data_IF_575504241744
#
_entry.id   IF_575504241744
#
_cell.length_a   1.000
_cell.length_b   1.000
_cell.length_c   1.000
_cell.angle_alpha   90.00
_cell.angle_beta   90.00
_cell.angle_gamma   90.00
#
_symmetry.space_group_name_H-M   'P 1'
#
loop_
_entity.id
_entity.type
_entity.pdbx_description
1 polymer ?
#
# COMPACT_ATOMS: atom_id res chain seq x y z
N UNK A 1 -14.92 -13.82 12.93
CA UNK A 1 -15.64 -12.90 12.51
C UNK A 1 -16.83 -12.62 12.54
N UNK A 2 -17.52 -12.37 13.60
CA UNK A 2 -18.83 -12.28 14.34
C UNK A 2 -19.44 -10.77 14.29
N UNK A 3 -18.80 -10.03 13.03
CA UNK A 3 -19.54 -8.88 13.54
C UNK A 3 -20.97 -8.88 12.41
N UNK A 4 -22.12 -8.65 12.97
CA UNK A 4 -23.04 -8.77 12.03
C UNK A 4 -23.44 -8.06 10.51
N UNK A 5 -23.95 -8.36 10.19
CA UNK A 5 -23.85 -8.48 8.93
C UNK A 5 -22.88 -7.77 7.84
N UNK A 6 -21.38 -8.44 8.11
CA UNK A 6 -20.02 -7.84 8.14
C UNK A 6 -20.34 -7.32 6.75
N UNK A 7 -20.69 -8.49 5.64
CA UNK A 7 -20.18 -7.69 4.43
C UNK A 7 -20.99 -6.80 3.91
N UNK A 8 -22.12 -6.30 4.38
CA UNK A 8 -22.80 -5.63 4.17
C UNK A 8 -22.35 -3.91 4.98
N UNK A 9 -22.23 -3.98 6.08
CA UNK A 9 -21.41 -2.70 6.27
C UNK A 9 -19.93 -2.80 6.25
N UNK A 10 -19.62 -4.04 5.80
CA UNK A 10 -17.74 -3.27 4.92
C UNK A 10 -18.09 -2.51 3.60
N UNK A 11 -19.24 -2.91 2.83
CA UNK A 11 -19.35 -1.99 1.96
C UNK A 11 -19.75 -0.72 2.59
N UNK A 12 -20.63 -0.66 3.42
CA UNK A 12 -21.26 0.73 3.88
C UNK A 12 -20.43 2.17 3.77
N UNK A 13 -19.17 1.21 4.82
CA UNK A 13 -17.86 1.88 5.14
C UNK A 13 -17.18 2.23 3.87
N UNK A 14 -16.67 1.92 2.57
CA UNK A 14 -16.33 2.17 1.33
C UNK A 14 -15.30 1.18 0.78
N UNK A 15 -15.17 -0.02 1.92
CA UNK A 15 -14.02 -0.93 1.52
C UNK A 15 -14.65 -2.10 0.29
N UNK A 16 -14.36 -2.47 -0.94
CA UNK A 16 -13.94 -2.91 -2.08
C UNK A 16 -13.79 -4.83 -2.53
N UNK A 17 -12.64 -4.56 -0.88
CA UNK A 17 -12.34 -5.89 -0.66
C UNK A 17 -12.39 -6.55 0.73
N UNK A 18 -12.19 -8.03 0.53
CA UNK A 18 -11.55 -8.49 1.95
C UNK A 18 -10.58 -9.09 2.23
N UNK A 19 -9.76 -9.52 2.94
CA UNK A 19 -8.57 -9.94 3.32
C UNK A 19 -8.78 -11.69 3.53
N UNK A 20 -7.86 -12.39 3.35
CA UNK A 20 -7.64 -13.79 3.54
C UNK A 20 -6.17 -14.07 3.73
N UNK A 21 -6.00 -15.09 4.24
CA UNK A 21 -4.73 -15.66 4.94
C UNK A 21 -4.55 -17.55 4.60
N UNK A 22 -4.77 -17.81 3.28
CA UNK A 22 -4.51 -19.28 3.28
C UNK A 22 -3.36 -19.98 3.93
N UNK A 23 -2.41 -19.11 4.56
CA UNK A 23 -1.19 -19.80 4.94
C UNK A 23 -1.35 -20.54 5.99
N UNK A 24 -2.51 -20.07 7.06
CA UNK A 24 -3.17 -20.16 7.93
C UNK A 24 -3.95 -21.81 7.98
N UNK A 25 -5.11 -21.55 7.19
CA UNK A 25 -6.08 -22.66 7.01
C UNK A 25 -5.76 -24.42 6.84
N UNK A 26 -5.91 -25.14 7.75
CA UNK A 26 -6.23 -26.51 7.60
C UNK A 26 -7.01 -27.12 6.86
N UNK A 27 -6.42 -28.14 5.89
CA UNK A 27 -7.52 -28.94 5.14
C UNK A 27 -8.68 -29.31 6.02
N UNK A 28 -8.44 -29.69 7.30
CA UNK A 28 -9.24 -30.30 8.15
C UNK A 28 -10.50 -29.24 8.44
N UNK A 29 -10.92 -27.55 8.39
CA UNK A 29 -11.25 -26.91 9.12
C UNK A 29 -11.04 -25.57 8.36
N UNK A 30 -11.16 -25.73 7.31
CA UNK A 30 -11.03 -24.79 6.18
C UNK A 30 -12.44 -24.01 5.51
N UNK A 31 -13.45 -24.91 5.77
CA UNK A 31 -15.01 -24.59 4.99
C UNK A 31 -15.48 -23.38 5.86
N UNK A 32 -15.06 -22.76 7.06
CA UNK A 32 -15.87 -21.50 7.42
C UNK A 32 -14.82 -20.63 6.51
N UNK A 33 -13.61 -20.54 6.24
CA UNK A 33 -13.47 -19.42 5.62
C UNK A 33 -13.50 -19.27 3.99
N UNK A 34 -13.74 -20.34 3.19
CA UNK A 34 -14.35 -20.72 2.22
C UNK A 34 -15.72 -20.14 1.47
N UNK A 35 -16.62 -20.50 2.45
CA UNK A 35 -17.95 -19.93 2.97
C UNK A 35 -17.63 -18.64 2.62
N UNK A 36 -17.12 -17.95 3.58
CA UNK A 36 -16.73 -16.49 3.97
C UNK A 36 -16.58 -15.99 2.78
N UNK A 37 -15.25 -16.10 1.77
CA UNK A 37 -14.77 -15.70 0.45
C UNK A 37 -16.03 -16.02 -1.00
N UNK A 38 -16.68 -17.36 -0.70
CA UNK A 38 -17.61 -17.16 -1.45
C UNK A 38 -18.58 -16.31 -1.38
N UNK A 39 -18.99 -16.32 -0.24
CA UNK A 39 -20.42 -15.06 0.38
C UNK A 39 -19.94 -13.53 -0.35
N UNK A 40 -17.94 -13.58 0.09
CA UNK A 40 -17.79 -12.10 0.08
C UNK A 40 -17.80 -11.43 -1.93
N UNK A 41 -17.30 -13.13 -2.46
CA UNK A 41 -17.36 -12.59 -3.82
C UNK A 41 -19.18 -12.71 -4.61
N UNK A 42 -19.97 -13.38 -4.49
CA UNK A 42 -21.16 -13.10 -4.67
C UNK A 42 -21.61 -11.84 -4.13
N UNK A 43 -21.28 -11.08 -3.05
CA UNK A 43 -21.46 -9.90 -2.70
C UNK A 43 -20.80 -8.55 -3.37
N UNK A 44 -19.60 -9.13 -4.04
CA UNK A 44 -19.30 -8.55 -5.30
C UNK A 44 -18.04 -7.52 -4.74
N UNK A 45 -17.51 -8.46 -3.84
CA UNK A 45 -15.70 -7.89 -3.20
C UNK A 45 -14.84 -8.90 -4.04
N UNK A 46 -13.60 -7.90 -4.04
CA UNK A 46 -12.46 -8.68 -4.55
C UNK A 46 -11.61 -9.29 -3.19
N UNK A 47 -11.06 -10.23 -3.50
CA UNK A 47 -10.23 -10.92 -2.26
C UNK A 47 -8.79 -10.63 -2.51
N UNK A 48 -7.85 -9.70 -1.28
CA UNK A 48 -6.66 -9.96 -0.86
C UNK A 48 -6.54 -11.32 -0.11
N UNK A 49 -4.76 -11.76 -0.83
CA UNK A 49 -4.20 -12.78 -0.39
C UNK A 49 -3.25 -12.36 0.23
N UNK A 50 -3.17 -12.19 2.07
CA UNK A 50 -2.25 -11.50 1.99
C UNK A 50 -0.99 -12.68 2.60
N UNK A 51 0.45 -12.69 2.42
CA UNK A 51 1.25 -13.79 2.54
C UNK A 51 2.50 -13.35 2.70
N UNK A 52 3.15 -14.27 3.88
CA UNK A 52 4.44 -13.85 4.19
C UNK A 52 5.98 -15.12 4.21
N UNK A 53 5.61 -15.10 2.80
CA UNK A 53 6.52 -16.43 2.20
C UNK A 53 7.84 -16.34 3.02
N UNK A 54 8.94 -16.03 3.10
CA UNK A 54 10.06 -16.21 3.72
C UNK A 54 9.85 -16.59 5.27
N UNK A 55 9.22 -15.95 6.14
CA UNK A 55 8.91 -16.52 7.47
C UNK A 55 8.33 -17.29 7.86
N UNK A 56 6.80 -18.14 6.68
CA UNK A 56 6.53 -19.13 6.41
C UNK A 56 7.32 -20.02 6.38
N UNK A 57 8.44 -19.75 5.39
CA UNK A 57 9.59 -21.15 5.10
C UNK A 57 10.20 -20.75 6.34
N UNK A 58 10.78 -19.83 7.44
CA UNK A 58 11.19 -19.69 8.37
C UNK A 58 10.48 -19.86 9.97
N UNK A 59 9.14 -20.39 9.68
CA UNK A 59 8.40 -20.75 10.72
C UNK A 59 8.91 -22.46 11.00
N UNK A 60 9.04 -22.63 12.16
CA UNK A 60 9.71 -24.27 12.75
C UNK A 60 11.09 -24.17 12.57
N UNK A 61 11.75 -23.36 12.31
CA UNK A 61 13.32 -24.16 11.96
C UNK A 61 14.06 -23.46 13.07
N UNK A 62 15.15 -24.11 13.76
CA UNK A 62 16.09 -23.93 14.90
C UNK A 62 16.90 -23.17 14.17
N UNK A 63 18.03 -22.40 14.39
CA UNK A 63 19.23 -21.76 14.25
C UNK A 63 20.31 -22.98 14.41
N UNK A 64 20.75 -22.30 13.19
CA UNK A 64 21.57 -23.58 12.23
C UNK A 64 21.20 -24.54 11.14
N UNK A 65 19.38 -24.25 10.70
CA UNK A 65 18.60 -24.82 9.87
C UNK A 65 19.69 -24.19 8.85
N UNK A 66 19.57 -24.80 7.57
CA UNK A 66 19.71 -24.78 6.26
C UNK A 66 19.75 -24.14 5.81
N UNK A 67 18.27 -23.61 6.03
CA UNK A 67 17.75 -22.18 4.94
C UNK A 67 18.46 -21.02 5.69
N UNK A 68 19.12 -21.12 6.84
CA UNK A 68 19.61 -19.67 7.15
C UNK A 68 21.10 -19.58 7.60
N UNK A 69 22.13 -18.92 6.98
CA UNK A 69 22.84 -18.61 6.75
C UNK A 69 24.32 -19.50 7.45
N UNK A 70 25.16 -20.19 6.66
CA UNK A 70 26.41 -20.93 6.80
C UNK A 70 27.69 -20.34 7.41
N UNK A 71 27.59 -19.13 8.55
CA UNK A 71 28.56 -18.35 9.18
C UNK A 71 29.27 -19.55 9.71
N UNK A 72 31.05 -19.88 9.40
CA UNK A 72 31.71 -20.59 10.34
C UNK A 72 31.51 -19.85 11.68
N UNK A 73 31.42 -21.47 12.63
CA UNK A 73 31.51 -21.18 14.34
C UNK A 73 30.22 -20.55 14.85
N UNK A 74 29.42 -19.76 14.22
CA UNK A 74 28.27 -19.65 14.48
C UNK A 74 26.89 -20.31 14.02
N UNK A 75 25.87 -20.23 15.00
CA UNK A 75 24.65 -20.41 14.98
C UNK A 75 23.63 -19.31 14.71
N UNK A 76 22.62 -19.31 13.89
CA UNK A 76 22.29 -18.33 13.76
C UNK A 76 21.04 -18.10 12.91
N UNK A 77 19.54 -17.17 13.15
CA UNK A 77 18.92 -17.21 12.02
C UNK A 77 18.39 -16.56 11.17
N UNK A 78 19.53 -15.71 10.41
CA UNK A 78 19.40 -15.03 9.37
C UNK A 78 18.91 -15.85 8.07
N UNK A 79 18.27 -15.36 7.67
CA UNK A 79 17.70 -15.95 6.43
C UNK A 79 18.62 -15.98 5.43
N UNK A 80 19.79 -16.84 4.93
CA UNK A 80 20.56 -17.42 3.66
C UNK A 80 19.62 -16.60 2.02
N UNK A 81 20.39 -15.38 1.49
CA UNK A 81 19.42 -14.59 0.22
C UNK A 81 20.16 -15.76 -0.66
N UNK A 82 20.83 -17.06 -0.65
CA UNK A 82 21.65 -17.68 -1.87
C UNK A 82 20.53 -18.98 -1.59
N UNK A 83 20.12 -19.31 -0.51
CA UNK A 83 19.47 -20.59 -0.46
C UNK A 83 18.33 -21.11 -1.31
N UNK A 84 18.42 -22.08 -2.43
CA UNK A 84 17.08 -22.45 -3.26
C UNK A 84 17.38 -23.75 -3.02
N UNK A 85 17.13 -24.72 -1.81
CA UNK A 85 16.95 -26.36 -1.54
C UNK A 85 15.42 -26.39 -1.47
N UNK A 86 15.71 -27.55 -0.85
CA UNK A 86 13.98 -28.30 -0.99
C UNK A 86 12.91 -27.57 -0.04
N UNK A 87 13.42 -26.74 1.34
CA UNK A 87 12.58 -25.76 1.87
C UNK A 87 12.29 -24.78 1.24
N UNK A 88 12.94 -23.91 0.08
CA UNK A 88 12.79 -23.20 -0.80
C UNK A 88 11.33 -23.35 -1.97
N UNK A 89 11.98 -24.40 -2.92
CA UNK A 89 10.84 -24.99 -3.23
C UNK A 89 9.55 -25.54 -3.07
N UNK A 90 9.56 -25.93 -1.62
CA UNK A 90 8.04 -26.08 -0.81
C UNK A 90 7.70 -24.93 -0.55
N UNK A 91 8.37 -23.95 -0.58
CA UNK A 91 7.60 -22.24 -0.37
C UNK A 91 6.99 -22.07 -1.29
N UNK A 92 7.30 -21.97 -2.58
CA UNK A 92 6.87 -21.50 -3.92
C UNK A 92 5.88 -22.39 -4.15
N UNK A 93 5.92 -24.09 -3.60
CA UNK A 93 4.68 -24.91 -3.87
C UNK A 93 3.72 -24.52 -2.98
N UNK A 94 4.10 -23.97 -1.85
CA UNK A 94 2.83 -23.56 -0.65
C UNK A 94 1.93 -22.26 -0.82
N UNK A 95 3.18 -20.85 -1.69
CA UNK A 95 2.59 -19.89 -2.22
C UNK A 95 1.53 -20.09 -3.62
N UNK A 96 1.94 -21.46 -3.91
CA UNK A 96 0.66 -21.66 -5.83
C UNK A 96 -0.10 -22.01 -5.05
N UNK A 97 -0.13 -22.73 -3.77
CA UNK A 97 -1.60 -23.73 -3.18
C UNK A 97 -2.12 -22.69 -2.63
N UNK A 98 -1.72 -21.96 -1.97
CA UNK A 98 -2.18 -20.36 -1.44
C UNK A 98 -3.60 -19.36 -2.35
N UNK A 99 -2.70 -19.46 -3.62
CA UNK A 99 -4.04 -18.76 -4.16
C UNK A 99 -4.77 -19.85 -5.14
N UNK A 100 -4.25 -20.95 -4.98
CA UNK A 100 -5.85 -22.05 -5.60
C UNK A 100 -6.63 -22.45 -4.44
N UNK A 101 -6.50 -21.90 -3.32
CA UNK A 101 -7.67 -22.36 -2.21
C UNK A 101 -8.17 -20.77 -1.71
N UNK A 102 -7.22 -19.70 -2.10
CA UNK A 102 -7.89 -18.20 -1.56
C UNK A 102 -8.23 -17.42 -2.62
N UNK A 103 -8.17 -18.29 -3.94
CA UNK A 103 -8.43 -17.70 -5.06
C UNK A 103 -8.65 -16.21 -5.56
N UNK A 104 -7.32 -15.34 -5.06
CA UNK A 104 -7.63 -14.09 -5.04
C UNK A 104 -7.13 -13.48 -6.06
N UNK A 105 -8.30 -12.22 -6.46
CA UNK A 105 -7.50 -10.68 -7.05
C UNK A 105 -6.44 -10.17 -7.17
N UNK A 106 -5.59 -10.37 -5.35
CA UNK A 106 -4.35 -9.37 -5.41
C UNK A 106 -3.82 -10.58 -4.07
N UNK A 107 -2.38 -10.44 -4.51
CA UNK A 107 -1.22 -10.79 -3.85
C UNK A 107 -0.50 -9.85 -3.05
N UNK A 108 -0.80 -9.72 -1.97
CA UNK A 108 0.14 -8.68 -0.91
C UNK A 108 1.10 -9.31 -0.16
N UNK A 109 2.52 -9.29 -0.38
CA UNK A 109 3.67 -9.45 -0.01
C UNK A 109 3.79 -9.05 1.73
N UNK A 110 4.07 -9.67 2.96
CA UNK A 110 4.38 -9.31 3.81
C UNK A 110 5.80 -9.74 4.34
N UNK A 111 6.72 -9.32 3.68
CA UNK A 111 8.39 -10.00 3.72
C UNK A 111 9.18 -8.95 4.32
N UNK A 112 9.30 -9.17 5.41
CA UNK A 112 10.17 -8.61 6.51
C UNK A 112 11.72 -9.09 7.09
N UNK A 113 11.98 -10.30 6.59
CA UNK A 113 12.94 -10.96 7.24
C UNK A 113 14.44 -10.48 6.78
N UNK A 114 14.46 -9.56 5.67
CA UNK A 114 15.80 -9.59 4.91
C UNK A 114 17.15 -8.77 5.73
N UNK A 115 16.15 -7.94 6.85
CA UNK A 115 17.20 -6.96 7.62
C UNK A 115 19.01 -7.10 7.57
N UNK A 116 19.03 -8.18 7.97
CA UNK A 116 20.32 -8.68 8.77
C UNK A 116 20.67 -9.44 7.33
N UNK A 117 20.28 -9.88 5.85
CA UNK A 117 20.85 -10.72 5.48
C UNK A 117 21.87 -10.22 4.38
N UNK A 118 22.01 -9.22 4.08
CA UNK A 118 23.48 -8.23 3.62
C UNK A 118 24.45 -8.77 4.68
N UNK A 119 24.61 -8.58 5.70
CA UNK A 119 25.51 -8.65 6.80
C UNK A 119 25.65 -10.22 7.29
N UNK A 120 24.70 -11.31 7.34
CA UNK A 120 25.17 -12.71 7.45
C UNK A 120 25.14 -13.37 5.67
N UNK A 121 25.65 -12.56 4.61
CA UNK A 121 25.84 -12.64 3.68
C UNK A 121 27.40 -12.85 3.18
N UNK A 122 27.62 -12.23 3.51
CA UNK A 122 29.18 -11.42 3.85
C UNK A 122 29.99 -12.56 4.46
N UNK A 123 29.38 -13.15 5.23
CA UNK A 123 30.50 -14.50 6.22
C UNK A 123 29.80 -15.78 5.85
N UNK A 124 28.55 -15.90 5.47
CA UNK A 124 28.09 -16.81 4.61
C UNK A 124 28.77 -17.89 3.91
N UNK A 125 29.06 -19.16 3.98
CA UNK A 125 29.89 -19.63 2.96
C UNK A 125 29.65 -20.14 1.77
N UNK A 126 28.24 -20.37 1.96
CA UNK A 126 27.44 -20.58 0.53
C UNK A 126 27.46 -19.69 -0.39
N UNK A 127 26.81 -18.13 0.11
CA UNK A 127 26.75 -16.76 -0.66
C UNK A 127 28.08 -16.46 -0.79
N UNK A 128 29.57 -17.22 -0.04
CA UNK A 128 30.64 -16.06 -0.88
C UNK A 128 30.81 -17.35 -1.68
N UNK A 129 30.36 -18.69 -1.96
CA UNK A 129 30.49 -19.68 -3.12
C UNK A 129 29.65 -18.92 -4.34
N UNK A 130 28.58 -18.74 -4.16
CA UNK A 130 27.57 -18.44 -5.27
C UNK A 130 28.01 -16.76 -5.96
N UNK A 131 28.82 -16.22 -4.82
CA UNK A 131 29.11 -14.81 -5.31
C UNK A 131 30.58 -14.96 -6.14
N UNK A 132 31.46 -16.13 -5.65
CA UNK A 132 32.45 -16.48 -6.21
C UNK A 132 32.53 -16.62 -7.69
N UNK A 133 31.05 -17.51 -8.02
CA UNK A 133 30.70 -17.76 -9.12
C UNK A 133 30.06 -17.12 -10.36
N UNK A 134 29.21 -15.63 -9.33
CA UNK A 134 28.59 -14.85 -10.22
C UNK A 134 29.79 -13.78 -10.98
N UNK A 135 30.90 -13.84 -10.01
CA UNK A 135 31.89 -12.72 -10.80
C UNK A 135 31.33 -11.14 -10.46
N UNK A 136 30.50 -10.85 -9.45
CA UNK A 136 29.54 -9.83 -9.27
C UNK A 136 30.25 -8.94 -7.93
N UNK A 137 29.91 -7.94 -7.71
CA UNK A 137 29.96 -7.63 -6.09
C UNK A 137 28.98 -8.02 -5.48
N UNK A 138 29.45 -7.97 -4.01
CA UNK A 138 28.60 -8.31 -3.25
C UNK A 138 26.90 -7.76 -3.01
N UNK A 139 27.04 -6.51 -3.54
CA UNK A 139 25.71 -5.51 -3.14
C UNK A 139 24.77 -6.16 -4.47
N UNK A 140 25.45 -6.23 -5.73
CA UNK A 140 24.68 -6.52 -7.03
C UNK A 140 24.62 -8.17 -6.95
N UNK A 141 24.81 -9.14 -6.08
CA UNK A 141 24.91 -10.40 -5.87
C UNK A 141 23.20 -10.60 -5.15
N UNK A 142 23.33 -9.52 -4.31
CA UNK A 142 22.16 -9.39 -3.41
C UNK A 142 21.08 -9.58 -3.96
N UNK A 143 21.18 -8.27 -4.82
CA UNK A 143 19.96 -7.61 -5.63
C UNK A 143 19.92 -8.54 -6.51
N UNK A 144 20.63 -9.48 -7.20
CA UNK A 144 19.86 -10.68 -7.92
C UNK A 144 19.48 -11.43 -7.14
N UNK A 145 19.70 -11.74 -6.12
CA UNK A 145 18.98 -12.70 -4.84
C UNK A 145 17.51 -12.26 -4.39
N UNK A 146 17.34 -10.95 -4.38
CA UNK A 146 16.34 -10.32 -4.32
C UNK A 146 15.50 -10.51 -4.95
N UNK A 147 15.64 -10.12 -6.73
CA UNK A 147 15.13 -10.20 -7.87
C UNK A 147 14.80 -11.64 -8.26
N UNK A 148 15.84 -12.52 -8.15
CA UNK A 148 14.87 -13.95 -8.49
C UNK A 148 14.10 -14.44 -7.31
N UNK A 149 13.80 -13.96 -5.68
CA UNK A 149 13.07 -14.51 -4.71
C UNK A 149 11.79 -13.81 -5.66
N UNK A 150 12.23 -13.07 -5.82
CA UNK A 150 10.51 -12.16 -6.20
C UNK A 150 9.75 -12.74 -7.83
N UNK A 151 10.69 -12.92 -8.47
CA UNK A 151 10.74 -13.70 -9.84
C UNK A 151 9.93 -14.96 -9.44
N UNK A 152 10.49 -15.71 -8.79
CA UNK A 152 10.07 -17.48 -8.70
C UNK A 152 8.83 -17.16 -7.28
N UNK A 153 8.55 -16.08 -6.65
CA UNK A 153 7.59 -16.00 -5.97
C UNK A 153 6.27 -15.88 -7.00
N UNK A 154 6.61 -14.93 -8.29
CA UNK A 154 5.50 -14.57 -9.32
C UNK A 154 5.18 -16.03 -10.31
N UNK A 155 6.31 -16.59 -10.47
CA UNK A 155 6.23 -17.77 -11.22
C UNK A 155 4.95 -18.87 -9.84
N UNK A 156 5.18 -18.94 -8.94
CA UNK A 156 4.62 -19.80 -7.88
C UNK A 156 2.68 -18.96 -7.84
N UNK A 157 3.14 -17.65 -8.26
CA UNK A 157 1.46 -17.37 -8.07
C UNK A 157 0.88 -17.42 -9.71
N UNK A 158 1.67 -17.28 -10.48
CA UNK A 158 1.24 -17.71 -12.08
C UNK A 158 0.22 -19.09 -12.01
N UNK A 159 1.19 -20.03 -11.59
CA UNK A 159 1.30 -21.36 -11.94
C UNK A 159 -0.37 -21.63 -11.11
N UNK A 160 0.03 -21.21 -9.56
CA UNK A 160 -1.59 -21.23 -8.52
C UNK A 160 -2.97 -21.16 -9.22
N UNK A 161 -2.48 -19.64 -10.07
CA UNK A 161 -3.60 -19.53 -10.40
C UNK A 161 -4.12 -20.05 -12.21
N UNK A 162 -3.22 -20.31 -12.91
CA UNK A 162 -3.23 -21.23 -14.21
C UNK A 162 -4.18 -22.90 -13.82
N UNK A 163 -3.73 -22.83 -12.66
CA UNK A 163 -4.33 -24.85 -11.85
C UNK A 163 -5.54 -24.62 -12.28
N UNK A 164 -6.47 -23.28 -11.21
CA UNK A 164 -7.66 -23.27 -11.03
C UNK A 164 -8.38 -22.35 -12.34
N UNK A 165 -7.69 -21.73 -13.59
CA UNK A 165 -8.54 -21.10 -14.40
C UNK A 165 -8.84 -19.87 -14.03
N UNK A 166 -8.11 -19.16 -13.00
CA UNK A 166 -8.24 -17.46 -12.74
C UNK A 166 -7.15 -16.68 -13.31
N UNK A 167 -7.66 -15.69 -13.65
CA UNK A 167 -6.54 -14.57 -13.94
C UNK A 167 -5.25 -14.10 -13.09
N UNK A 168 -4.23 -14.16 -13.09
CA UNK A 168 -3.20 -13.89 -12.30
C UNK A 168 -3.73 -12.78 -11.74
N UNK A 169 -3.39 -12.61 -10.46
CA UNK A 169 -3.42 -11.73 -9.52
C UNK A 169 -2.86 -10.41 -9.39
N UNK A 170 -3.21 -9.45 -9.20
CA UNK A 170 -2.32 -8.11 -8.97
C UNK A 170 -1.83 -8.41 -7.62
N UNK A 171 0.06 -8.68 -8.13
CA UNK A 171 1.06 -8.50 -7.12
C UNK A 171 1.64 -7.04 -6.84
N UNK A 172 1.70 -7.02 -5.00
CA UNK A 172 2.36 -6.13 -4.05
C UNK A 172 3.04 -6.15 -3.32
N UNK A 173 4.45 -5.72 -2.60
CA UNK A 173 4.82 -6.13 -1.50
C UNK A 173 4.65 -4.89 -0.55
N UNK A 174 4.71 -5.13 0.67
CA UNK A 174 4.46 -4.04 2.06
C UNK A 174 6.13 -3.72 1.79
N UNK A 175 5.76 -2.29 2.14
CA UNK A 175 7.05 -1.04 2.34
C UNK A 175 7.61 -1.03 1.11
N UNK A 176 7.41 -1.72 -0.01
CA UNK A 176 8.05 -1.83 -1.05
C UNK A 176 7.97 -0.64 -2.42
N UNK A 177 8.64 0.47 -2.40
CA UNK A 177 8.68 1.22 -3.45
C UNK A 177 9.58 2.56 -3.75
N UNK A 178 9.39 3.76 -5.09
CA UNK A 178 10.01 4.37 -5.24
C UNK A 178 11.08 5.30 -4.56
N UNK A 179 10.36 5.49 -3.44
CA UNK A 179 11.05 6.36 -2.41
C UNK A 179 12.14 5.96 -1.33
N UNK A 180 11.93 4.96 -1.18
CA UNK A 180 12.68 3.89 -0.43
C UNK A 180 12.90 2.31 -0.89
N UNK A 181 14.01 2.77 -2.22
CA UNK A 181 13.76 1.69 -2.86
C UNK A 181 14.53 -0.09 -2.97
N UNK A 182 15.57 0.41 -2.10
CA UNK A 182 16.30 -0.68 -1.07
C UNK A 182 15.75 -1.29 0.36
N UNK A 183 15.29 -2.27 0.23
CA UNK A 183 14.91 -2.57 1.43
C UNK A 183 15.52 -4.02 1.50
N UNK A 184 16.89 -4.65 2.11
CA UNK A 184 17.81 -5.65 2.58
C UNK A 184 18.56 -5.91 1.45
N UNK A 185 18.05 -6.97 0.75
CA UNK A 185 18.40 -7.62 -0.51
C UNK A 185 17.93 -7.15 -1.51
N UNK A 186 16.17 -6.70 -1.72
CA UNK A 186 15.18 -6.08 -2.67
C UNK A 186 15.32 -4.94 -3.05
N UNK A 187 15.15 -4.58 -4.55
CA UNK A 187 15.67 -2.93 -4.77
C UNK A 187 14.08 -3.15 -5.82
N UNK A 188 13.02 -2.19 -5.43
CA UNK A 188 12.10 -1.82 -5.60
C UNK A 188 11.94 -1.83 -7.78
N UNK A 189 12.95 -0.78 -7.79
CA UNK A 189 12.93 -0.47 -9.14
C UNK A 189 14.17 -1.91 -10.07
N UNK A 190 14.14 -2.91 -9.61
CA UNK A 190 15.03 -4.38 -10.31
C UNK A 190 13.46 -5.55 -10.45
N UNK A 191 12.80 -5.10 -9.49
CA UNK A 191 11.02 -5.78 -9.20
C UNK A 191 9.70 -5.48 -10.12
N UNK A 192 9.77 -4.05 -9.87
CA UNK A 192 8.79 -3.28 -10.84
C UNK A 192 8.90 -3.17 -11.84
N UNK A 193 7.87 -3.04 -13.11
CA UNK A 193 6.82 -3.43 -13.11
C UNK A 193 7.02 -5.18 -13.07
N UNK A 194 7.85 -5.96 -13.25
CA UNK A 194 7.83 -7.22 -13.83
C UNK A 194 7.37 -8.14 -12.98
N UNK A 195 7.68 -8.16 -11.29
CA UNK A 195 6.89 -9.40 -10.64
C UNK A 195 6.00 -8.63 -9.47
N UNK A 196 6.25 -7.39 -9.13
CA UNK A 196 5.20 -6.77 -8.27
C UNK A 196 4.54 -5.39 -8.91
N UNK A 197 3.74 -5.17 -9.33
CA UNK A 197 2.37 -4.53 -9.88
C UNK A 197 2.27 -2.78 -9.57
N UNK A 198 2.66 -2.95 -8.29
CA UNK A 198 2.53 -1.66 -7.35
C UNK A 198 3.27 -1.19 -6.62
N UNK A 199 3.32 -0.06 -6.22
CA UNK A 199 4.26 0.44 -4.72
C UNK A 199 3.09 0.77 -3.65
N UNK A 200 3.38 -0.17 -2.61
CA UNK A 200 3.28 0.00 -1.25
C UNK A 200 3.58 0.59 0.09
N UNK A 201 3.93 2.20 -0.18
CA UNK A 201 4.67 2.09 1.22
C UNK A 201 4.33 2.12 2.09
N UNK A 202 5.11 2.06 3.62
CA UNK A 202 4.24 1.55 4.68
C UNK A 202 4.11 3.25 5.68
N UNK A 203 2.99 3.08 5.94
CA UNK A 203 2.47 5.10 6.41
C UNK A 203 1.72 4.92 7.56
N UNK A 204 2.69 3.95 8.53
CA UNK A 204 1.85 3.77 9.81
C UNK A 204 2.58 5.05 10.50
N UNK A 205 2.33 6.19 10.30
CA UNK A 205 2.75 7.55 10.63
C UNK A 205 2.02 8.35 12.19
N UNK A 206 0.93 7.65 12.51
CA UNK A 206 0.20 8.19 13.61
C UNK A 206 -0.49 9.38 13.43
N UNK A 207 -1.25 9.65 12.61
CA UNK A 207 -2.08 10.56 12.17
C UNK A 207 -1.47 11.58 11.38
N UNK A 208 -0.03 11.24 11.15
CA UNK A 208 0.42 12.35 10.16
C UNK A 208 0.06 12.76 8.60
N UNK A 209 -0.93 13.06 8.13
CA UNK A 209 -0.85 13.25 6.94
C UNK A 209 -0.53 13.79 5.51
N UNK A 210 1.01 14.97 6.38
CA UNK A 210 1.99 15.49 5.74
C UNK A 210 2.92 14.34 5.20
N UNK A 211 3.00 13.26 6.23
CA UNK A 211 4.20 12.17 6.13
C UNK A 211 3.41 10.97 4.78
N UNK A 212 1.96 11.20 4.66
CA UNK A 212 1.10 10.18 3.68
C UNK A 212 1.11 11.33 2.85
N UNK A 213 1.09 12.71 2.88
CA UNK A 213 1.07 13.44 1.49
C UNK A 213 2.68 13.14 0.73
N UNK A 214 3.92 13.22 1.47
CA UNK A 214 4.53 13.72 0.33
C UNK A 214 5.45 12.36 0.14
N UNK A 215 4.90 11.30 0.92
CA UNK A 215 5.33 9.83 0.71
C UNK A 215 4.50 9.50 -0.77
N UNK A 216 3.06 9.68 -1.23
CA UNK A 216 2.46 9.32 -2.45
C UNK A 216 2.68 10.23 -3.41
N UNK A 217 2.60 11.55 -3.23
CA UNK A 217 3.24 12.31 -4.15
C UNK A 217 5.01 12.19 -4.62
N UNK A 218 5.77 11.80 -3.60
CA UNK A 218 6.52 11.63 -4.42
C UNK A 218 6.83 10.09 -5.21
N UNK A 219 6.25 9.08 -4.66
CA UNK A 219 5.81 8.06 -5.69
C UNK A 219 5.34 8.09 -6.94
N UNK A 220 4.56 8.67 -6.98
CA UNK A 220 3.49 9.29 -8.17
C UNK A 220 4.51 10.05 -9.04
N UNK A 221 5.62 10.98 -8.48
CA UNK A 221 6.54 11.77 -9.64
C UNK A 221 7.23 10.54 -10.23
N UNK A 222 7.77 9.77 -9.52
CA UNK A 222 8.76 8.22 -9.75
C UNK A 222 7.95 7.77 -10.43
N UNK A 223 6.86 7.27 -10.59
CA UNK A 223 6.31 6.20 -11.23
C UNK A 223 5.82 6.59 -12.55
N UNK A 224 4.97 7.84 -12.56
CA UNK A 224 4.47 8.83 -13.22
C UNK A 224 3.45 7.77 -13.54
N UNK A 225 2.47 7.50 -13.09
CA UNK A 225 0.96 6.52 -12.79
C UNK A 225 0.62 6.27 -11.13
N UNK A 226 -0.61 5.84 -11.12
CA UNK A 226 -1.28 5.86 -10.21
C UNK A 226 -0.98 4.30 -9.27
N UNK A 227 -0.09 3.47 -9.85
CA UNK A 227 0.12 2.00 -9.41
C UNK A 227 0.64 2.34 -7.56
N UNK A 228 -0.18 2.97 -6.88
CA UNK A 228 0.34 2.89 -5.18
C UNK A 228 -1.25 2.20 -4.78
N UNK A 229 -0.68 2.11 -3.58
CA UNK A 229 -1.67 1.27 -2.68
C UNK A 229 -1.04 1.33 -1.34
N UNK A 230 -1.12 2.34 -0.52
CA UNK A 230 -0.06 2.43 0.95
C UNK A 230 -1.08 1.38 1.30
N UNK A 231 0.43 1.01 3.06
CA UNK A 231 -0.50 0.55 3.86
C UNK A 231 -0.62 2.19 5.10
N UNK A 232 -2.02 2.01 4.81
CA UNK A 232 -2.39 3.00 6.36
C UNK A 232 -2.55 2.49 7.58
N UNK A 233 -2.53 3.12 8.83
CA UNK A 233 -3.34 2.45 9.48
C UNK A 233 -4.23 3.54 10.80
N UNK A 234 -4.77 2.68 11.58
CA UNK A 234 -6.18 3.52 12.94
C UNK A 234 -5.25 3.72 13.79
N UNK A 235 -4.15 2.77 14.22
CA UNK A 235 -3.60 3.00 15.35
C UNK A 235 -1.92 2.08 15.63
N UNK A 236 -1.85 1.45 14.78
CA UNK A 236 -0.01 0.57 14.83
C UNK A 236 0.90 1.93 14.73
N UNK A 237 2.16 1.52 15.56
CA UNK A 237 3.11 2.31 16.22
C UNK A 237 2.94 3.69 16.33
N UNK A 238 1.27 3.44 16.76
CA UNK A 238 0.68 5.32 17.53
C UNK A 238 -0.71 5.76 17.21
N UNK A 239 -1.14 5.95 18.68
CA UNK A 239 -2.39 6.38 18.56
C UNK A 239 -2.49 7.70 18.09
N UNK A 240 -3.99 7.96 17.39
CA UNK A 240 -4.12 10.10 17.00
C UNK A 240 -5.44 9.98 17.08
N UNK A 241 -6.31 11.02 16.82
CA UNK A 241 -7.63 11.71 16.92
C UNK A 241 -7.77 11.13 15.78
N UNK A 242 -9.43 10.43 15.37
CA UNK A 242 -10.06 9.84 14.61
C UNK A 242 -9.97 10.66 13.19
N UNK A 243 -9.89 12.20 13.34
CA UNK A 243 -10.70 12.85 12.73
C UNK A 243 -9.36 12.63 11.42
N UNK A 244 -8.37 12.42 12.04
CA UNK A 244 -6.88 12.83 11.04
C UNK A 244 -6.97 11.49 10.07
N UNK A 245 -7.66 10.37 10.28
CA UNK A 245 -8.18 9.58 9.27
C UNK A 245 -8.74 10.03 7.88
N UNK A 246 -9.48 10.78 8.12
CA UNK A 246 -10.37 11.54 6.74
C UNK A 246 -9.36 12.17 6.36
N UNK A 247 -8.30 13.18 6.66
CA UNK A 247 -6.80 13.99 5.70
C UNK A 247 -5.45 13.08 5.35
N UNK A 248 -5.68 11.69 5.91
CA UNK A 248 -4.81 10.91 5.14
C UNK A 248 -5.12 9.81 4.26
N UNK A 249 -6.88 9.52 4.00
CA UNK A 249 -7.36 9.00 3.05
C UNK A 249 -7.50 10.04 1.73
N UNK A 250 -7.81 11.35 1.97
CA UNK A 250 -7.91 12.50 1.03
C UNK A 250 -6.08 12.62 0.51
N UNK A 251 -5.43 12.84 1.28
CA UNK A 251 -3.89 12.79 0.84
C UNK A 251 -3.41 11.64 0.12
N UNK A 252 -4.03 10.71 0.57
CA UNK A 252 -3.41 9.17 0.01
C UNK A 252 -4.00 9.60 -1.60
N UNK A 253 -5.61 9.70 -2.10
CA UNK A 253 -6.43 9.80 -3.37
C UNK A 253 -5.80 10.77 -3.89
N UNK A 254 -5.71 12.08 -3.46
CA UNK A 254 -5.46 13.49 -4.08
C UNK A 254 -4.08 13.44 -4.71
N UNK A 255 -3.31 12.69 -4.18
CA UNK A 255 -1.68 13.00 -4.74
C UNK A 255 -1.53 11.47 -5.57
N UNK A 256 -2.73 10.96 -6.12
CA UNK A 256 -1.89 9.92 -7.04
C UNK A 256 -2.00 8.35 -6.91
N UNK A 257 -3.16 8.17 -5.50
CA UNK A 257 -2.58 7.02 -5.46
C UNK A 257 -4.44 5.96 -5.99
N UNK A 258 -3.75 4.81 -6.13
CA UNK A 258 -5.52 4.04 -6.65
C UNK A 258 -6.31 3.58 -5.88
N UNK A 259 -5.79 3.73 -4.50
CA UNK A 259 -6.80 3.16 -3.38
C UNK A 259 -5.96 3.08 -2.09
N UNK A 260 -5.97 2.33 -1.02
CA UNK A 260 -5.71 2.19 -0.09
C UNK A 260 -5.41 1.16 0.85
N UNK A 261 -4.91 0.56 1.52
CA UNK A 261 -5.24 -0.54 2.56
C UNK A 261 -4.88 -0.38 3.71
N UNK A 262 -4.76 -1.08 4.64
CA UNK A 262 -4.91 -1.25 6.04
C UNK A 262 -4.25 -2.39 6.98
N UNK A 263 -3.13 -1.97 7.63
CA UNK A 263 -2.95 -2.74 8.76
C UNK A 263 -3.26 -2.47 10.51
N UNK A 264 -3.67 -2.64 11.43
CA UNK A 264 -5.12 -3.79 11.02
C UNK A 264 -6.49 -3.83 11.33
N UNK A 265 -7.79 -4.62 10.75
CA UNK A 265 -8.75 -4.71 11.32
C UNK A 265 -9.15 -4.34 12.66
N UNK A 266 -8.05 -4.83 13.81
CA UNK A 266 -8.36 -4.32 15.31
C UNK A 266 -7.97 -2.97 15.87
N UNK A 267 -7.31 -2.47 14.46
CA UNK A 267 -6.55 -0.84 15.37
C UNK A 267 -7.82 -0.16 15.06
N UNK A 268 -9.31 -0.63 14.10
CA UNK A 268 -10.48 0.44 14.38
C UNK A 268 -10.86 -0.20 14.99
N UNK A 269 -10.83 -1.11 15.98
CA UNK A 269 -11.33 -1.15 17.37
C UNK A 269 -11.35 -0.42 18.47
N UNK A 270 -10.28 0.29 18.51
CA UNK A 270 -10.34 0.83 19.61
C UNK A 270 -10.82 2.38 19.64
N UNK A 271 -11.11 2.81 18.34
CA UNK A 271 -11.84 4.00 18.05
C UNK A 271 -13.19 3.49 16.98
N UNK A 272 -14.80 3.10 17.02
CA UNK A 272 -15.27 3.30 16.05
C UNK A 272 -15.37 4.96 15.02
N UNK A 273 -14.82 5.90 15.31
CA UNK A 273 -14.63 7.04 14.70
C UNK A 273 -13.67 6.69 13.46
N UNK A 274 -13.18 5.92 13.85
CA UNK A 274 -11.90 5.46 12.56
C UNK A 274 -12.38 5.22 11.32
N UNK A 275 -13.15 4.64 11.50
CA UNK A 275 -14.56 3.92 10.40
C UNK A 275 -15.62 4.60 9.72
N UNK A 276 -15.70 5.96 10.83
CA UNK A 276 -16.90 6.79 10.67
C UNK A 276 -15.87 8.08 9.50
N UNK A 277 -14.38 8.34 9.81
CA UNK A 277 -13.63 9.43 9.66
C UNK A 277 -12.94 8.84 7.94
N UNK A 278 -13.18 7.76 7.63
CA UNK A 278 -12.62 6.45 6.79
C UNK A 278 -13.31 7.36 5.58
N UNK A 279 -15.06 6.37 5.97
CA UNK A 279 -16.16 6.22 5.14
C UNK A 279 -16.37 7.71 5.09
N UNK A 280 -16.43 9.10 5.98
CA UNK A 280 -17.00 10.56 5.72
C UNK A 280 -16.22 10.66 4.20
N UNK A 281 -14.44 10.88 4.17
CA UNK A 281 -13.76 11.28 3.21
C UNK A 281 -14.20 10.45 2.11
N UNK A 282 -14.06 9.11 2.01
CA UNK A 282 -14.64 8.36 0.62
C UNK A 282 -16.03 9.21 0.47
N UNK A 283 -17.33 9.16 0.80
CA UNK A 283 -18.12 9.62 0.32
C UNK A 283 -18.22 11.07 0.05
N UNK A 284 -17.39 11.82 0.74
CA UNK A 284 -17.26 13.10 0.11
C UNK A 284 -16.70 13.31 -1.40
N UNK A 285 -15.88 12.40 -1.99
CA UNK A 285 -15.26 12.43 -3.06
C UNK A 285 -15.81 11.70 -4.06
N UNK A 286 -16.63 10.28 -3.47
CA UNK A 286 -17.56 9.62 -4.32
C UNK A 286 -17.95 10.57 -5.41
N UNK A 287 -18.20 11.28 -5.24
CA UNK A 287 -18.87 11.89 -6.82
C UNK A 287 -17.97 11.79 -7.74
N UNK A 288 -16.71 12.22 -7.52
CA UNK A 288 -15.33 13.01 -8.31
C UNK A 288 -14.68 11.61 -8.90
N UNK A 289 -15.01 10.37 -8.79
CA UNK A 289 -14.16 8.89 -8.57
C UNK A 289 -14.01 9.09 -10.01
N UNK A 290 -14.34 9.42 -10.96
CA UNK A 290 -13.86 9.77 -12.44
C UNK A 290 -12.18 10.88 -12.59
N UNK A 291 -12.96 11.69 -12.27
CA UNK A 291 -11.83 12.90 -11.73
C UNK A 291 -10.63 12.44 -11.23
N UNK A 292 -10.38 11.92 -9.69
CA UNK A 292 -9.72 11.43 -9.21
C UNK A 292 -8.89 9.87 -9.98
N UNK A 293 -9.38 9.36 -10.32
CA UNK A 293 -9.21 7.85 -11.21
C UNK A 293 -7.92 8.62 -12.76
N UNK A 294 -8.61 9.68 -13.65
CA UNK A 294 -8.62 9.42 -14.60
C UNK A 294 -7.77 11.05 -14.72
N UNK A 295 -7.90 11.76 -13.78
CA UNK A 295 -7.17 13.12 -14.16
C UNK A 295 -5.80 13.33 -13.93
N UNK A 296 -5.03 14.66 -13.95
CA UNK A 296 -4.08 14.90 -13.67
C UNK A 296 -3.48 15.05 -12.28
N UNK A 297 -2.63 14.68 -11.81
CA UNK A 297 -2.22 15.01 -10.17
C UNK A 297 -1.81 16.87 -10.46
N UNK A 298 -1.72 17.23 -10.01
CA UNK A 298 -1.44 19.02 -9.77
C UNK A 298 -0.74 19.22 -8.62
N UNK A 299 0.40 19.72 -8.29
CA UNK A 299 1.18 20.45 -7.21
C UNK A 299 1.00 21.78 -7.79
N UNK A 300 -0.22 22.56 -7.01
CA UNK A 300 -0.57 23.93 -6.82
C UNK A 300 0.03 24.34 -5.69
N UNK A 301 0.21 25.74 -5.71
CA UNK A 301 1.09 26.66 -4.85
C UNK A 301 0.18 27.99 -4.12
N UNK A 302 -0.07 28.21 -2.76
CA UNK A 302 -0.57 28.99 -2.35
C UNK A 302 0.32 30.35 -1.94
N UNK A 303 -0.03 31.56 -1.41
CA UNK A 303 0.53 32.28 -0.62
C UNK A 303 1.57 31.72 0.46
N UNK A 304 0.42 30.64 1.18
CA UNK A 304 1.00 30.57 2.32
C UNK A 304 1.82 28.99 2.19
N UNK A 305 3.27 29.34 2.14
CA UNK A 305 4.12 28.00 1.74
C UNK A 305 4.21 27.06 2.97
N UNK A 306 3.37 27.12 3.87
CA UNK A 306 3.41 26.37 5.14
C UNK A 306 2.29 25.39 5.07
N UNK A 307 1.28 25.66 3.95
CA UNK A 307 0.21 24.67 3.84
C UNK A 307 0.77 23.91 2.66
N UNK A 308 0.29 22.46 2.73
CA UNK A 308 -0.14 21.29 1.91
C UNK A 308 -1.11 21.53 0.70
N UNK A 309 -0.99 21.42 -0.67
CA UNK A 309 -1.53 21.49 -1.74
C UNK A 309 -1.85 20.69 -2.54
N UNK A 310 -2.84 19.59 -2.68
CA UNK A 310 -3.20 18.60 -3.65
C UNK A 310 -4.29 18.75 -4.66
N UNK A 311 -3.97 18.72 -6.11
CA UNK A 311 -4.89 18.81 -7.18
C UNK A 311 -5.12 18.01 -7.85
N UNK A 312 -6.36 17.34 -8.42
CA UNK A 312 -6.38 16.88 -9.73
C UNK A 312 -7.54 17.10 -10.27
N UNK A 313 -6.69 17.62 -12.15
CA UNK A 313 -7.83 18.28 -13.08
C UNK A 313 -8.14 17.00 -13.60
N UNK A 314 -9.07 17.47 -14.69
CA UNK A 314 -9.11 16.69 -15.62
C UNK A 314 -10.85 17.89 -16.36
N UNK A 315 -10.24 17.95 -17.70
CA UNK A 315 -11.68 18.54 -17.94
C UNK A 315 -12.64 19.55 -17.62
N UNK A 316 -11.37 20.75 -17.53
CA UNK A 316 -12.29 22.07 -16.94
C UNK A 316 -12.85 21.56 -15.14
N UNK A 317 -12.50 20.31 -14.58
CA UNK A 317 -12.86 19.92 -13.63
C UNK A 317 -11.56 20.12 -12.57
N UNK A 318 -11.50 20.28 -11.58
CA UNK A 318 -10.50 20.40 -10.45
C UNK A 318 -11.18 20.08 -8.83
N UNK A 319 -10.21 18.91 -8.32
CA UNK A 319 -10.48 18.99 -6.76
C UNK A 319 -8.75 19.39 -6.01
N UNK A 320 -9.49 20.40 -4.95
CA UNK A 320 -8.01 20.62 -4.56
C UNK A 320 -8.25 20.76 -2.88
N UNK A 321 -7.51 19.71 -2.43
CA UNK A 321 -7.01 19.91 -1.12
C UNK A 321 -6.08 20.78 -0.55
N UNK A 322 -6.68 21.46 0.60
CA UNK A 322 -5.27 21.96 1.24
C UNK A 322 -5.29 21.63 2.53
N UNK A 323 -4.07 21.55 3.25
CA UNK A 323 -4.08 21.17 4.90
C UNK A 323 -3.03 22.30 5.48
N UNK A 324 -3.46 22.71 6.17
CA UNK A 324 -2.52 23.15 7.11
C UNK A 324 -2.23 22.08 8.73
N UNK A 325 -1.25 21.35 8.35
CA UNK A 325 -1.02 20.33 9.16
C UNK A 325 0.23 21.01 10.50
N UNK A 326 0.84 22.15 9.83
CA UNK A 326 1.73 22.62 10.45
C UNK A 326 1.00 23.81 11.42
N UNK A 327 0.12 24.19 11.52
CA UNK A 327 -0.96 25.48 12.19
C UNK A 327 0.02 26.25 11.88
N UNK A 328 0.13 26.57 10.72
CA UNK A 328 0.57 27.64 10.61
C UNK A 328 -0.86 28.96 10.58
N UNK A 329 -0.28 30.21 9.73
CA UNK A 329 -1.45 31.15 9.28
C UNK A 329 -2.67 30.56 8.72
N UNK A 330 -4.06 30.72 8.87
CA UNK A 330 -4.58 29.93 8.47
C UNK A 330 -5.03 30.36 7.11
N UNK A 331 -4.54 32.03 6.81
CA UNK A 331 -5.23 32.56 5.61
C UNK A 331 -4.21 32.42 3.98
N UNK A 332 -4.88 31.85 3.22
CA UNK A 332 -4.64 31.60 1.84
C UNK A 332 -4.61 32.38 0.21
N UNK A 333 -4.17 32.63 -0.81
CA UNK A 333 -4.58 32.83 -1.73
C UNK A 333 -4.15 31.71 -3.07
N UNK A 334 -4.67 31.27 -3.47
CA UNK A 334 -3.96 30.57 -4.82
C UNK A 334 -4.88 30.86 -6.43
N UNK A 335 -3.72 30.75 -7.06
CA UNK A 335 -4.26 30.96 -8.53
C UNK A 335 -4.35 29.96 -9.04
N UNK A 336 -6.06 29.68 -9.32
CA UNK A 336 -6.01 28.74 -10.09
C UNK A 336 -5.69 28.50 -11.46
N UNK A 337 -6.02 27.12 -12.09
CA UNK A 337 -5.16 26.80 -13.13
C UNK A 337 -6.24 26.37 -14.46
N UNK A 338 -6.76 28.22 -14.60
CA UNK A 338 -8.56 28.23 -15.27
C UNK A 338 -8.24 29.75 -16.04
N UNK A 339 -8.63 29.84 -17.74
CA UNK A 339 -8.57 31.52 -17.92
C UNK A 339 -9.81 32.04 -17.02
N UNK A 340 -10.93 30.89 -17.07
CA UNK A 340 -12.07 31.47 -16.16
C UNK A 340 -12.89 30.81 -15.05
N UNK A 341 -12.71 30.84 -14.07
CA UNK A 341 -13.24 30.28 -12.66
C UNK A 341 -15.05 30.01 -13.29
N UNK A 342 -15.63 29.30 -13.21
CA UNK A 342 -16.99 29.44 -13.62
C UNK A 342 -17.88 28.81 -12.23
N UNK A 343 -17.37 27.97 -11.24
CA UNK A 343 -17.58 27.53 -10.25
C UNK A 343 -17.21 27.03 -8.79
N UNK A 344 -16.96 27.65 -7.57
CA UNK A 344 -15.85 26.81 -6.75
C UNK A 344 -16.98 26.50 -5.31
N UNK A 345 -17.16 25.59 -5.06
CA UNK A 345 -17.15 24.73 -3.83
C UNK A 345 -16.99 23.97 -3.00
N UNK A 346 -16.80 24.44 -1.87
CA UNK A 346 -16.31 24.07 -0.63
C UNK A 346 -16.55 22.46 -0.05
N UNK A 347 -16.81 21.59 -0.54
CA UNK A 347 -17.09 20.27 -0.38
C UNK A 347 -17.32 19.87 1.20
N UNK A 348 -16.81 20.75 2.17
CA UNK A 348 -16.91 20.13 3.68
C UNK A 348 -18.12 21.35 3.99
N UNK A 349 -18.16 22.41 4.17
CA UNK A 349 -19.51 23.04 4.06
C UNK A 349 -20.77 22.89 3.18
N UNK A 350 -20.00 22.67 1.59
CA UNK A 350 -21.87 22.64 0.95
C UNK A 350 -21.53 23.87 -0.15
N UNK A 351 -20.90 25.17 1.12
CA UNK A 351 -21.48 26.51 0.07
C UNK A 351 -20.50 26.76 -1.28
N UNK A 352 -21.41 27.34 -1.66
CA UNK A 352 -20.47 27.86 -3.28
C UNK A 352 -19.84 29.36 -2.48
N UNK A 353 -18.63 29.44 -3.41
CA UNK A 353 -17.88 30.52 -3.27
C UNK A 353 -17.33 31.59 -4.40
N UNK A 354 -17.68 32.64 -4.73
CA UNK A 354 -17.48 33.74 -5.62
C UNK A 354 -16.44 33.17 -6.26
N UNK A 355 -16.04 32.85 -7.67
CA UNK A 355 -15.14 32.08 -8.65
C UNK A 355 -14.58 33.31 -9.49
N UNK A 356 -13.22 33.65 -8.69
CA UNK A 356 -11.95 34.41 -8.96
C UNK A 356 -10.82 33.73 -9.44
N UNK A 357 -9.91 34.00 -10.16
CA UNK A 357 -8.55 33.25 -10.62
C UNK A 357 -7.56 33.32 -9.23
N UNK A 358 -7.92 34.48 -8.97
CA UNK A 358 -7.01 34.80 -7.24
C UNK A 358 -8.37 34.03 -6.16
N UNK A 359 -8.32 32.81 -5.70
CA UNK A 359 -9.03 32.56 -4.77
C UNK A 359 -8.57 32.60 -3.50
N UNK A 360 -9.22 33.22 -2.69
CA UNK A 360 -8.67 33.47 -1.60
C UNK A 360 -9.83 32.77 -0.28
N UNK A 361 -8.62 32.30 0.61
CA UNK A 361 -9.78 31.16 2.00
C UNK A 361 -8.81 30.98 3.38
N UNK A 362 -9.65 30.68 3.82
CA UNK A 362 -9.00 30.12 5.48
C UNK A 362 -8.95 28.78 5.87
N UNK A 363 -7.89 28.18 5.73
CA UNK A 363 -7.56 26.50 6.40
C UNK A 363 -7.54 26.56 8.35
N UNK A 364 -8.10 26.03 8.74
CA UNK A 364 -8.23 26.12 10.31
C UNK A 364 -6.81 25.23 10.02
N UNK A 365 -6.56 25.85 12.07
CA UNK A 365 -5.16 24.71 12.36
C UNK A 365 -5.37 23.42 12.51
N UNK A 366 -4.42 22.55 12.21
CA UNK A 366 -4.34 21.37 12.05
C UNK A 366 -5.67 20.37 11.15
N UNK A 367 -6.58 21.39 10.52
CA UNK A 367 -7.24 20.83 9.60
C UNK A 367 -7.15 21.20 8.16
N UNK A 368 -8.22 20.65 7.01
CA UNK A 368 -8.14 20.57 5.66
C UNK A 368 -9.39 21.80 5.15
N UNK A 369 -9.20 22.23 4.09
CA UNK A 369 -10.39 22.20 2.99
C UNK A 369 -10.31 21.46 2.00
N UNK A 370 -11.89 21.64 1.51
CA UNK A 370 -11.48 20.45 0.28
C UNK A 370 -12.64 21.12 -0.54
N UNK A 371 -12.22 21.60 -2.21
CA UNK A 371 -12.92 22.50 -2.69
C UNK A 371 -12.43 21.98 -4.59
N UNK A 372 -14.23 21.77 -4.42
CA UNK A 372 -14.34 21.64 -6.03
C UNK A 372 -15.00 22.37 -6.91
N UNK A 373 -14.08 22.68 -8.36
CA UNK A 373 -13.50 24.16 -9.14
C UNK A 373 -14.38 23.75 -10.11
N UNK A 374 -14.61 24.62 -10.80
CA UNK A 374 -14.79 24.29 -12.46
C UNK A 374 -14.27 25.58 -13.51
N UNK A 375 -14.06 25.35 -14.48
CA UNK A 375 -13.57 26.66 -15.32
C UNK A 375 -13.12 26.06 -16.80
N UNK A 376 -13.05 27.33 -17.19
CA UNK A 376 -12.50 27.00 -19.11
C UNK A 376 -11.00 27.16 -19.19
#
# INVERSE_FOLDING_TARGET
MEWPDFLENWRKLGFNTVSSFPRFWNAKSDGPYKEYLDASRKAGFKVIMNDSAFHEMMRGHKAGSEIFCQIPGETNKILCPSYRGPYYEKEMERVARCVREGKPDYVFYDIECWHHSAAGASKCTRCQEALKKSGKSMNEFLLDCGSETMRDLDAAVKAGAEQIGIPVPVQGSYNRHGLKPLYGIEDFWRIYPAYISMAQPSLYVAGRARDVHDSIRGNHKLLKNKQIIPWLTAGTYGEFESYKLEQMVLETLLNGARGITYYAYGDFTDSPLDFYYHAKALAQIRPYESLIADGEVLEPTGTNKEMLYSGVKKDGKMLLLVGNYFNATEKTVMKLPFAKVTGITDLRSGEKVDGAPGFEFEVPKSDIRLFYITGQ
#
